data_IF_552816577845
#
_entry.id   IF_552816577845
#
_cell.length_a   1.000
_cell.length_b   1.000
_cell.length_c   1.000
_cell.angle_alpha   90.00
_cell.angle_beta   90.00
_cell.angle_gamma   90.00
#
_symmetry.space_group_name_H-M   'P 1'
#
loop_
_entity.id
_entity.type
_entity.pdbx_description
1 polymer ?
#
# COMPACT_ATOMS: atom_id res chain seq x y z
N UNK A 1 14.34 -1.35 -9.49
CA UNK A 1 14.34 0.12 -8.49
C UNK A 1 13.27 1.15 -9.29
N UNK A 2 14.13 2.16 -10.25
CA UNK A 2 13.08 3.16 -11.11
C UNK A 2 11.91 3.23 -11.39
N UNK A 3 11.47 1.08 -11.81
CA UNK A 3 10.48 1.00 -12.78
C UNK A 3 9.09 1.00 -10.86
N UNK A 4 9.30 0.73 -10.25
CA UNK A 4 8.54 0.29 -8.76
C UNK A 4 8.46 1.80 -8.43
N UNK A 5 8.84 2.47 -7.98
CA UNK A 5 8.86 4.05 -7.38
C UNK A 5 7.96 4.53 -8.91
N UNK A 6 7.93 4.53 -10.16
CA UNK A 6 7.58 5.21 -11.18
C UNK A 6 5.82 4.49 -11.01
N UNK A 7 6.07 3.32 -11.25
CA UNK A 7 5.22 2.41 -11.39
C UNK A 7 4.07 2.84 -9.87
N UNK A 8 4.15 2.81 -8.84
CA UNK A 8 3.50 2.90 -7.65
C UNK A 8 3.06 4.45 -7.95
N UNK A 9 3.73 5.53 -7.74
CA UNK A 9 3.14 6.85 -8.15
C UNK A 9 2.46 7.32 -9.32
N UNK A 10 2.29 6.82 -10.07
CA UNK A 10 1.61 6.38 -11.63
C UNK A 10 0.10 5.93 -11.24
N UNK A 11 0.17 4.80 -10.54
CA UNK A 11 -0.94 3.94 -9.73
C UNK A 11 -1.93 4.79 -8.80
N UNK A 12 -1.21 5.43 -7.89
CA UNK A 12 -1.24 6.34 -6.85
C UNK A 12 -1.91 7.47 -7.48
N UNK A 13 -1.60 8.25 -8.40
CA UNK A 13 -2.59 8.99 -8.92
C UNK A 13 -3.49 8.67 -10.41
N UNK A 14 -3.32 7.71 -11.16
CA UNK A 14 -3.99 6.81 -12.03
C UNK A 14 -5.17 6.22 -11.97
N UNK A 15 -5.12 5.87 -10.55
CA UNK A 15 -5.87 4.54 -10.39
C UNK A 15 -7.59 5.00 -9.97
N UNK A 16 -7.03 6.47 -8.76
CA UNK A 16 -7.88 7.81 -8.49
C UNK A 16 -8.67 8.17 -9.49
N UNK A 17 -7.66 8.72 -10.57
CA UNK A 17 -8.54 9.11 -12.12
C UNK A 17 -9.42 8.49 -12.79
N UNK A 18 -9.64 7.09 -12.86
CA UNK A 18 -9.80 5.83 -13.62
C UNK A 18 -11.12 5.90 -12.73
N UNK A 19 -10.71 5.44 -11.60
CA UNK A 19 -12.50 5.19 -10.95
C UNK A 19 -13.45 6.62 -10.51
N UNK A 20 -12.74 7.78 -10.65
CA UNK A 20 -13.55 8.99 -10.80
C UNK A 20 -14.23 9.33 -12.14
N UNK A 21 -13.83 8.64 -13.13
CA UNK A 21 -14.12 8.85 -14.44
C UNK A 21 -15.05 7.50 -14.73
N UNK A 22 -15.12 6.50 -14.13
CA UNK A 22 -15.87 5.13 -13.69
C UNK A 22 -16.87 6.05 -13.25
N UNK A 23 -17.38 6.11 -12.18
CA UNK A 23 -18.26 6.51 -11.00
C UNK A 23 -19.18 8.32 -11.71
N UNK A 24 -18.21 9.24 -12.29
CA UNK A 24 -19.16 9.90 -12.56
C UNK A 24 -19.68 9.29 -14.12
N UNK A 25 -19.54 8.27 -14.84
CA UNK A 25 -20.75 7.63 -15.92
C UNK A 25 -20.91 6.52 -15.47
N UNK A 26 -21.43 6.24 -14.37
CA UNK A 26 -22.29 5.20 -13.71
C UNK A 26 -23.59 5.71 -13.20
N UNK A 27 -24.92 5.20 -13.61
CA UNK A 27 -26.07 5.68 -14.00
C UNK A 27 -26.59 5.25 -12.39
N UNK A 28 -26.11 4.55 -11.92
CA UNK A 28 -26.91 4.10 -10.32
C UNK A 28 -25.76 5.43 -9.59
N UNK A 29 -26.66 5.03 -8.59
CA UNK A 29 -26.55 5.91 -7.18
C UNK A 29 -24.58 5.05 -7.01
N UNK A 30 -24.30 6.18 -6.60
CA UNK A 30 -22.76 5.70 -6.21
C UNK A 30 -22.48 6.01 -4.66
N UNK A 31 -22.20 5.12 -3.63
CA UNK A 31 -21.66 6.16 -2.67
C UNK A 31 -20.40 6.64 -2.63
N UNK A 32 -20.43 7.54 -2.86
CA UNK A 32 -18.53 8.37 -2.91
C UNK A 32 -18.11 8.53 -1.55
N UNK A 33 -18.70 8.39 -0.31
CA UNK A 33 -18.06 8.49 0.98
C UNK A 33 -17.18 7.40 0.92
N UNK A 34 -17.52 5.96 1.06
CA UNK A 34 -17.24 4.84 0.90
C UNK A 34 -16.12 4.66 -0.07
N UNK A 35 -16.61 5.12 -1.42
CA UNK A 35 -15.68 4.61 -2.14
C UNK A 35 -14.41 5.66 -2.17
N UNK A 36 -14.46 6.96 -2.38
CA UNK A 36 -13.33 7.91 -2.25
C UNK A 36 -12.52 7.56 -0.69
N UNK A 37 -12.90 7.42 0.38
CA UNK A 37 -12.12 6.61 1.46
C UNK A 37 -11.41 5.63 0.85
N UNK A 38 -11.65 4.84 0.33
CA UNK A 38 -11.16 3.55 0.59
C UNK A 38 -10.20 3.75 -0.78
N UNK A 39 -10.22 4.76 -1.68
CA UNK A 39 -9.61 4.81 -3.38
C UNK A 39 -8.30 5.56 -2.43
N UNK A 40 -8.62 6.88 -1.25
CA UNK A 40 -7.58 7.37 -0.86
C UNK A 40 -6.57 6.92 0.23
N UNK A 41 -6.86 5.83 0.90
CA UNK A 41 -6.24 4.88 1.64
C UNK A 41 -5.64 4.56 0.70
N UNK A 42 -6.08 3.46 0.12
CA UNK A 42 -5.05 3.09 -1.24
C UNK A 42 -4.15 4.07 -1.87
N UNK A 43 -4.50 5.15 -2.54
CA UNK A 43 -3.49 6.12 -3.03
C UNK A 43 -2.11 6.71 -1.95
N UNK A 44 -2.82 6.39 -0.74
CA UNK A 44 -1.77 7.23 0.49
C UNK A 44 -0.66 5.48 0.46
N UNK A 45 -1.07 4.22 0.54
CA UNK A 45 -0.55 3.45 0.82
C UNK A 45 0.64 3.02 -0.33
N UNK A 46 0.01 3.48 -2.09
CA UNK A 46 1.05 3.07 -3.22
C UNK A 46 2.00 4.54 -2.91
N UNK A 47 1.73 5.61 -1.96
CA UNK A 47 2.49 6.58 -2.14
C UNK A 47 3.71 6.50 -0.87
N UNK A 48 3.54 5.74 -0.20
CA UNK A 48 4.39 5.49 0.85
C UNK A 48 5.67 4.24 0.50
N UNK A 49 4.63 3.71 -0.62
CA UNK A 49 5.81 2.43 -1.42
C UNK A 49 6.73 3.29 -2.11
N UNK A 50 6.73 3.68 -3.38
CA UNK A 50 7.07 5.34 -3.92
C UNK A 50 8.12 5.82 -3.21
N UNK A 51 7.69 6.73 -2.42
CA UNK A 51 8.62 7.28 -1.33
C UNK A 51 9.86 6.20 -1.19
N UNK A 52 9.19 5.28 -0.23
CA UNK A 52 9.91 4.08 -0.07
C UNK A 52 11.35 3.64 -1.13
N UNK A 53 11.12 3.37 -2.48
CA UNK A 53 11.66 3.36 -3.06
C UNK A 53 12.77 4.57 -3.86
N UNK A 54 12.01 5.73 -3.46
CA UNK A 54 12.65 6.93 -4.00
C UNK A 54 13.68 7.09 -2.38
N UNK A 55 13.97 7.25 -1.58
CA UNK A 55 14.72 6.56 -0.04
C UNK A 55 15.92 6.07 -0.80
N UNK A 56 15.08 4.97 -1.18
CA UNK A 56 16.21 3.71 -1.29
C UNK A 56 17.31 4.06 -2.55
N UNK A 57 16.27 4.10 -3.33
CA UNK A 57 17.53 5.19 -4.73
C UNK A 57 18.37 5.62 -4.47
N UNK A 58 17.96 6.75 -3.47
CA UNK A 58 18.72 7.93 -3.42
C UNK A 58 19.87 7.63 -2.16
N UNK A 59 19.58 6.80 -1.04
CA UNK A 59 20.68 5.68 -0.28
C UNK A 59 21.60 5.37 -0.93
N UNK A 60 21.05 4.16 -2.13
CA UNK A 60 22.32 3.36 -3.19
C UNK A 60 23.17 4.52 -3.92
N UNK A 61 22.33 5.69 -4.60
CA UNK A 61 23.12 6.45 -5.68
C UNK A 61 24.26 6.94 -4.74
N UNK A 62 23.78 7.64 -3.41
CA UNK A 62 25.09 8.86 -2.62
C UNK A 62 25.73 7.50 -1.17
N UNK A 63 25.63 6.16 -1.80
CA UNK A 63 26.33 5.61 -0.79
C UNK A 63 25.73 5.51 0.36
N UNK A 64 25.13 6.43 0.93
CA UNK A 64 24.60 6.75 2.24
C UNK A 64 23.49 5.93 3.21
N UNK A 65 23.69 5.91 3.96
CA UNK A 65 22.54 5.22 5.26
C UNK A 65 21.09 5.97 5.03
N UNK A 66 19.99 5.09 5.19
CA UNK A 66 18.52 5.32 5.31
C UNK A 66 18.56 6.98 6.32
N UNK A 67 17.54 7.58 5.96
CA UNK A 67 17.77 9.13 7.21
C UNK A 67 17.37 8.54 8.23
N UNK A 68 17.71 8.85 9.44
CA UNK A 68 17.44 8.54 10.86
C UNK A 68 16.00 9.04 10.56
N UNK A 69 15.28 9.98 10.42
CA UNK A 69 13.74 9.96 10.65
C UNK A 69 13.15 8.89 9.71
N UNK A 70 13.77 8.16 9.24
CA UNK A 70 12.92 7.05 7.96
C UNK A 70 12.23 6.16 9.17
N UNK A 71 12.97 5.71 10.31
CA UNK A 71 12.22 4.74 11.51
C UNK A 71 10.92 4.94 11.79
N UNK A 72 10.67 6.51 12.33
CA UNK A 72 9.92 6.54 12.85
C UNK A 72 8.93 7.08 11.78
N UNK A 73 8.80 7.75 10.77
CA UNK A 73 8.30 8.40 9.41
C UNK A 73 7.42 6.46 8.92
N UNK A 74 7.97 5.32 8.78
CA UNK A 74 7.57 4.05 8.54
C UNK A 74 6.60 3.25 9.39
N UNK A 75 6.96 3.75 10.84
CA UNK A 75 6.63 3.16 12.23
C UNK A 75 5.00 4.18 12.20
N UNK A 76 5.14 5.41 12.08
CA UNK A 76 4.23 6.54 11.99
C UNK A 76 3.22 5.64 10.79
N UNK A 77 3.56 5.55 9.90
CA UNK A 77 3.06 5.18 8.63
C UNK A 77 2.52 3.88 8.72
N UNK A 78 2.90 2.70 9.35
CA UNK A 78 2.17 1.26 9.81
C UNK A 78 1.41 1.35 10.34
N UNK A 79 0.79 2.33 11.62
CA UNK A 79 -0.06 2.69 12.48
C UNK A 79 -1.26 3.38 11.99
N UNK A 80 -0.53 4.33 10.88
CA UNK A 80 -1.59 5.69 10.24
C UNK A 80 -2.64 4.46 9.19
N UNK A 81 -1.75 3.34 8.51
CA UNK A 81 -2.71 2.28 7.94
C UNK A 81 -3.49 1.31 8.15
N UNK A 82 -3.19 0.81 9.55
CA UNK A 82 -3.82 0.05 10.21
C UNK A 82 -5.33 0.79 10.54
N UNK A 83 -5.28 1.97 11.18
CA UNK A 83 -6.03 2.73 11.81
C UNK A 83 -6.83 3.94 10.60
N UNK A 84 -6.36 3.91 9.20
CA UNK A 84 -7.08 3.91 8.04
C UNK A 84 -7.81 2.61 7.53
N UNK A 85 -7.39 1.43 7.77
CA UNK A 85 -8.28 0.55 7.23
C UNK A 85 -9.15 -0.01 8.46
N UNK A 86 -9.21 0.22 9.70
CA UNK A 86 -9.84 0.00 10.81
C UNK A 86 -11.01 1.62 10.43
N UNK A 87 -10.50 2.30 10.21
CA UNK A 87 -11.74 3.62 10.12
C UNK A 87 -12.43 3.34 8.66
N UNK A 88 -12.17 3.00 7.72
CA UNK A 88 -12.84 2.64 6.48
C UNK A 88 -13.87 1.31 6.59
N UNK A 89 -13.09 0.27 6.99
CA UNK A 89 -14.00 -0.58 7.78
C UNK A 89 -15.25 -0.44 8.67
N UNK A 90 -14.92 0.84 9.34
CA UNK A 90 -15.88 1.04 10.41
C UNK A 90 -17.18 2.25 9.45
N UNK A 91 -16.91 2.79 8.63
CA UNK A 91 -17.43 3.49 7.91
C UNK A 91 -18.51 2.64 6.84
N UNK A 92 -17.96 1.52 6.50
CA UNK A 92 -18.37 0.93 5.34
C UNK A 92 -19.58 -0.10 6.28
N UNK A 93 -19.25 -0.56 7.73
CA UNK A 93 -20.36 -1.00 8.40
C UNK A 93 -21.22 -0.03 8.84
N UNK A 94 -21.02 1.38 9.09
CA UNK A 94 -21.71 2.37 9.44
C UNK A 94 -23.24 2.46 8.51
N UNK A 95 -22.52 2.20 7.35
CA UNK A 95 -23.58 2.88 5.96
C UNK A 95 -24.26 1.31 5.67
N UNK A 96 -23.42 0.62 5.70
CA UNK A 96 -23.93 -1.39 5.04
C UNK A 96 -25.30 -1.22 4.43
N UNK A 97 -26.48 -0.47 5.59
CA UNK A 97 -27.76 -1.01 5.67
C UNK A 97 -28.40 0.19 4.34
N UNK A 98 -27.62 1.35 4.16
CA UNK A 98 -27.87 2.26 2.65
C UNK A 98 -27.19 2.19 1.66
N UNK A 99 -26.13 1.58 1.58
CA UNK A 99 -25.30 1.08 0.50
C UNK A 99 -25.38 -0.32 -0.62
N UNK A 100 -25.30 0.35 -1.74
CA UNK A 100 -25.39 -1.35 -2.56
C UNK A 100 -24.60 -2.64 -2.69
N UNK A 101 -24.95 -3.48 -2.66
CA UNK A 101 -23.84 -4.90 -2.28
C UNK A 101 -22.98 -4.46 -3.53
N UNK A 102 -22.58 -4.17 -4.49
CA UNK A 102 -21.84 -3.48 -5.73
C UNK A 102 -20.85 -2.81 -4.85
N UNK A 103 -21.64 -1.70 -4.12
CA UNK A 103 -20.34 -0.42 -3.17
C UNK A 103 -19.41 -1.41 -2.17
N UNK A 104 -20.06 -2.31 -1.49
CA UNK A 104 -19.79 -2.94 -0.37
C UNK A 104 -18.48 -4.24 -1.06
N UNK A 105 -18.71 -4.82 -2.29
CA UNK A 105 -17.93 -5.81 -3.34
C UNK A 105 -17.05 -4.99 -3.36
N UNK A 106 -17.05 -3.83 -4.22
CA UNK A 106 -16.00 -3.10 -4.31
C UNK A 106 -14.80 -2.26 -3.85
N UNK A 107 -15.62 -1.72 -2.24
CA UNK A 107 -15.01 -1.29 -1.65
C UNK A 107 -14.05 -2.46 -0.47
N UNK A 108 -14.74 -3.40 -0.33
CA UNK A 108 -13.83 -4.88 -0.05
C UNK A 108 -12.95 -5.39 -0.90
N UNK A 109 -13.05 -5.04 -2.21
CA UNK A 109 -11.96 -5.44 -2.78
C UNK A 109 -10.71 -4.83 -2.84
N UNK A 110 -10.95 -3.10 -2.63
CA UNK A 110 -9.79 -1.80 -2.97
C UNK A 110 -9.50 -2.55 -1.26
N UNK A 111 -9.95 -2.61 -0.38
CA UNK A 111 -9.28 -2.86 0.95
C UNK A 111 -8.81 -3.85 1.12
N UNK A 112 -8.92 -5.07 0.29
CA UNK A 112 -7.91 -6.53 0.23
C UNK A 112 -6.74 -6.26 -0.83
N UNK A 113 -6.81 -5.13 -1.57
CA UNK A 113 -5.48 -4.62 -2.05
C UNK A 113 -4.30 -3.87 -1.19
N UNK A 114 -5.20 -3.00 -0.40
CA UNK A 114 -4.67 -1.92 0.98
C UNK A 114 -4.30 -3.04 1.98
N UNK A 115 -4.61 -4.16 2.34
CA UNK A 115 -4.35 -4.90 3.46
C UNK A 115 -3.18 -5.88 2.48
N UNK A 116 -2.95 -6.11 1.62
CA UNK A 116 -1.94 -7.09 0.43
C UNK A 116 -0.63 -5.98 0.55
N UNK A 117 -1.22 -4.92 0.14
CA UNK A 117 0.27 -3.90 0.12
C UNK A 117 0.45 -3.50 1.67
N UNK A 118 -0.33 -3.43 3.17
CA UNK A 118 0.58 -3.71 4.04
C UNK A 118 1.16 -4.65 4.39
N UNK A 119 0.46 -5.60 4.07
CA UNK A 119 1.26 -6.57 4.39
C UNK A 119 2.68 -6.75 3.49
N UNK A 120 2.71 -6.34 2.34
CA UNK A 120 3.92 -6.31 1.02
C UNK A 120 4.63 -5.60 1.72
N UNK A 121 4.83 -4.28 2.03
CA UNK A 121 5.74 -3.35 2.59
C UNK A 121 5.92 -3.76 4.01
N UNK A 122 5.41 -4.30 5.02
CA UNK A 122 5.62 -4.23 6.55
C UNK A 122 5.85 -5.82 7.11
N UNK A 123 5.63 -6.68 6.38
CA UNK A 123 5.68 -8.20 7.01
C UNK A 123 6.36 -8.99 6.02
N UNK A 124 5.73 -9.32 4.82
CA UNK A 124 6.33 -10.32 3.69
C UNK A 124 5.81 -9.82 1.78
N UNK A 125 7.34 -10.31 1.48
CA UNK A 125 6.82 -9.48 0.20
C UNK A 125 5.98 -10.35 -0.80
N UNK A 126 5.08 -9.97 -1.13
CA UNK A 126 4.00 -10.32 -2.11
C UNK A 126 4.44 -10.26 -3.44
N UNK A 127 4.84 -9.23 -3.92
CA UNK A 127 4.85 -8.77 -5.14
C UNK A 127 6.31 -8.98 -5.34
N UNK A 128 6.55 -10.52 -6.26
CA UNK A 128 7.89 -11.73 -6.85
C UNK A 128 7.31 -11.00 -8.08
N UNK A 129 7.94 -9.85 -8.73
CA UNK A 129 8.47 -9.23 -10.06
C UNK A 129 9.02 -9.65 -10.96
N UNK A 130 9.66 -11.33 -10.69
CA UNK A 130 10.67 -12.09 -11.49
C UNK A 130 10.60 -13.73 -11.23
N UNK A 131 10.65 -14.16 -12.12
CA UNK A 131 10.43 -15.67 -12.11
C UNK A 131 11.36 -16.05 -10.96
N UNK A 132 12.62 -15.66 -11.08
CA UNK A 132 13.37 -15.97 -10.17
C UNK A 132 13.32 -15.99 -8.70
N UNK A 133 12.19 -15.18 -8.14
CA UNK A 133 11.86 -15.04 -6.93
C UNK A 133 10.66 -15.92 -6.30
N UNK A 134 9.92 -16.54 -7.32
CA UNK A 134 9.26 -17.59 -7.47
C UNK A 134 9.30 -18.61 -7.72
N UNK A 135 10.83 -18.76 -8.41
CA UNK A 135 11.20 -20.51 -8.06
C UNK A 135 11.86 -20.59 -6.99
N UNK A 136 12.56 -19.38 -6.21
CA UNK A 136 12.81 -19.41 -4.59
C UNK A 136 11.39 -19.68 -3.84
N UNK A 137 10.44 -18.94 -3.95
CA UNK A 137 9.36 -19.13 -3.24
C UNK A 137 8.64 -20.63 -2.96
N UNK A 138 8.61 -21.27 -4.58
CA UNK A 138 8.46 -22.21 -4.74
C UNK A 138 9.26 -24.06 -4.27
N UNK A 139 10.57 -23.56 -4.65
CA UNK A 139 11.68 -24.12 -3.62
C UNK A 139 11.59 -24.26 -2.75
N UNK A 140 11.90 -23.19 -1.37
CA UNK A 140 11.89 -23.01 -0.21
C UNK A 140 10.63 -23.03 0.65
N UNK A 141 9.60 -22.39 0.38
CA UNK A 141 8.25 -22.60 0.84
C UNK A 141 8.02 -21.55 1.87
N UNK A 142 8.47 -20.31 1.77
CA UNK A 142 8.46 -19.15 2.83
C UNK A 142 8.72 -18.00 1.73
N UNK A 143 7.57 -17.35 1.93
CA UNK A 143 7.59 -15.83 1.97
C UNK A 143 9.22 -15.21 2.29
N UNK A 144 9.80 -14.39 1.70
CA UNK A 144 10.81 -13.43 1.61
C UNK A 144 10.27 -12.40 3.05
N UNK A 145 10.87 -11.70 3.91
CA UNK A 145 10.83 -10.90 4.50
C UNK A 145 10.86 -9.43 3.67
N UNK A 146 9.85 -8.51 3.73
CA UNK A 146 9.62 -7.70 3.18
C UNK A 146 10.84 -6.44 3.16
N UNK A 147 11.46 -5.93 2.25
CA UNK A 147 12.75 -5.09 2.08
C UNK A 147 12.52 -4.07 3.01
N UNK A 148 11.68 -3.34 3.04
CA UNK A 148 11.11 -2.16 4.05
C UNK A 148 11.07 -2.38 5.42
N UNK A 149 10.78 -4.00 5.79
CA UNK A 149 10.85 -4.37 7.19
C UNK A 149 12.04 -4.80 7.26
N UNK A 150 12.99 -5.21 6.73
CA UNK A 150 14.33 -5.69 6.90
C UNK A 150 15.00 -4.27 6.90
N UNK A 151 14.84 -3.15 6.73
CA UNK A 151 15.44 -2.26 6.50
C UNK A 151 15.11 -1.16 7.99
N UNK A 152 13.79 -1.71 8.30
CA UNK A 152 12.99 -1.28 9.46
C UNK A 152 14.02 -1.72 10.68
N UNK A 153 14.22 -2.82 10.58
CA UNK A 153 14.63 -4.14 11.97
C UNK A 153 16.13 -3.92 12.10
N UNK A 154 17.01 -3.34 10.47
CA UNK A 154 18.27 -2.93 10.75
C UNK A 154 18.78 -1.60 11.12
N UNK A 155 17.70 -0.81 10.98
CA UNK A 155 17.66 0.85 11.53
C UNK A 155 17.92 0.70 12.98
N UNK A 156 16.65 -0.36 13.30
CA UNK A 156 16.53 0.01 15.05
C UNK A 156 17.87 -0.90 15.56
N UNK A 157 18.36 -1.68 15.27
CA UNK A 157 19.65 -2.40 15.80
C UNK A 157 20.96 -1.16 15.66
N UNK A 158 21.07 -0.37 14.98
CA UNK A 158 21.92 0.90 14.44
C UNK A 158 22.11 1.96 15.90
N UNK A 159 20.67 2.44 16.50
CA UNK A 159 20.35 3.28 17.59
C UNK A 159 20.74 2.50 19.03
N UNK A 160 21.58 2.16 19.44
CA UNK A 160 22.60 1.47 20.40
C UNK A 160 23.99 1.93 20.51
#
# INVERSE_FOLDING_TARGET
MKYLRNAEAFCAAFLPLLFWWDWARSDTPVAWEVRIAATTLMSAILLQGALYWHLKLQAFKLHQSLPGWFQQLYTAFKYANVMGIAAVLALVASRSTSVTNEDLGWAGCVLLLVVAEQINYYHYQLMYDTRGAFAYLRRHGRLREAALALDLKRSKTNTI
#
